data_IF_093615590677
#
_entry.id   IF_093615590677
#
_cell.length_a   1.000
_cell.length_b   1.000
_cell.length_c   1.000
_cell.angle_alpha   90.00
_cell.angle_beta   90.00
_cell.angle_gamma   90.00
#
_symmetry.space_group_name_H-M   'P 1'
#
loop_
_entity.id
_entity.type
_entity.pdbx_description
1 polymer ?
#
# COMPACT_ATOMS: atom_id res chain seq x y z
N UNK A 1 7.14 5.89 -44.94
CA UNK A 1 5.67 5.48 -43.93
C UNK A 1 6.17 5.31 -43.13
N UNK A 2 5.11 4.56 -42.24
CA UNK A 2 5.11 3.07 -40.93
C UNK A 2 5.07 2.35 -41.47
N UNK A 3 5.81 1.22 -41.16
CA UNK A 3 6.27 -0.32 -41.46
C UNK A 3 6.35 -1.40 -40.19
N UNK A 4 5.69 -2.31 -40.26
CA UNK A 4 5.93 -3.68 -39.14
C UNK A 4 7.10 -2.97 -38.35
N UNK A 5 8.58 -3.11 -39.52
CA UNK A 5 9.75 -3.50 -39.43
C UNK A 5 10.44 -2.36 -38.89
N UNK A 6 9.93 -1.02 -38.66
CA UNK A 6 10.30 0.14 -38.00
C UNK A 6 9.48 1.00 -37.21
N UNK A 7 8.35 0.28 -36.81
CA UNK A 7 7.85 0.57 -35.52
C UNK A 7 8.34 -0.60 -34.77
N UNK A 8 8.78 -1.63 -34.90
CA UNK A 8 9.37 -2.49 -33.95
C UNK A 8 10.95 -2.31 -33.67
N UNK A 9 11.37 -1.34 -34.53
CA UNK A 9 12.95 -1.45 -34.59
C UNK A 9 12.62 0.08 -33.40
N UNK A 10 12.29 0.94 -33.63
CA UNK A 10 11.63 2.15 -33.02
C UNK A 10 10.90 2.40 -31.79
N UNK A 11 10.34 0.88 -31.43
CA UNK A 11 9.40 0.62 -30.26
C UNK A 11 8.61 1.93 -30.11
N UNK A 12 7.70 2.90 -31.18
CA UNK A 12 7.18 3.46 -31.27
C UNK A 12 6.73 4.09 -32.48
N UNK A 13 5.64 4.27 -32.36
CA UNK A 13 4.70 5.14 -33.87
C UNK A 13 3.85 5.97 -33.50
N UNK A 14 3.39 6.89 -34.51
CA UNK A 14 2.26 8.40 -34.67
C UNK A 14 1.23 7.62 -35.29
N UNK A 15 0.89 6.88 -36.42
CA UNK A 15 -0.07 6.42 -37.32
C UNK A 15 -0.56 4.94 -37.09
N UNK A 16 -0.32 4.32 -38.42
CA UNK A 16 -1.11 2.92 -38.75
C UNK A 16 0.18 1.95 -38.08
N UNK A 17 1.60 2.55 -37.33
CA UNK A 17 2.60 1.44 -37.19
C UNK A 17 2.37 0.46 -36.67
N UNK A 18 1.62 0.34 -35.01
CA UNK A 18 1.26 -0.51 -34.41
C UNK A 18 0.18 -1.87 -35.03
N UNK A 19 -0.57 -1.09 -35.46
CA UNK A 19 -1.65 -2.00 -36.33
C UNK A 19 -0.86 -2.86 -37.23
N UNK A 20 -0.14 -2.21 -37.99
CA UNK A 20 0.79 -2.78 -38.97
C UNK A 20 1.71 -4.06 -38.76
N UNK A 21 2.54 -3.53 -37.25
CA UNK A 21 3.14 -4.82 -36.44
C UNK A 21 2.59 -5.92 -36.05
N UNK A 22 1.13 -5.26 -35.48
CA UNK A 22 0.02 -6.39 -34.67
C UNK A 22 0.08 -7.26 -36.11
N UNK A 23 -0.72 -7.06 -37.11
CA UNK A 23 -0.65 -7.67 -38.08
C UNK A 23 0.23 -8.55 -38.76
N UNK A 24 1.61 -8.09 -38.78
CA UNK A 24 2.22 -8.95 -39.09
C UNK A 24 2.54 -10.19 -38.01
N UNK A 25 2.64 -9.87 -36.26
CA UNK A 25 2.86 -10.79 -35.60
C UNK A 25 2.12 -11.93 -35.84
N UNK A 26 0.63 -11.19 -35.82
CA UNK A 26 -0.52 -12.21 -36.05
C UNK A 26 -0.57 -13.35 -37.23
N UNK A 27 0.01 -13.07 -38.00
CA UNK A 27 0.26 -13.30 -39.50
C UNK A 27 1.58 -14.59 -39.57
N UNK A 28 2.20 -14.04 -39.11
CA UNK A 28 3.89 -15.18 -38.28
C UNK A 28 2.98 -16.22 -37.39
N UNK A 29 2.15 -15.68 -36.63
CA UNK A 29 1.88 -16.92 -35.82
C UNK A 29 0.65 -17.27 -36.27
N UNK A 30 -0.13 -17.70 -37.45
CA UNK A 30 -0.80 -18.25 -38.50
C UNK A 30 -2.00 -17.93 -38.24
N UNK A 31 -2.10 -16.58 -37.51
CA UNK A 31 -3.61 -16.00 -36.79
C UNK A 31 -4.39 -15.49 -38.03
N UNK A 32 -5.85 -15.42 -38.81
CA UNK A 32 -6.38 -14.33 -39.72
C UNK A 32 -6.61 -13.18 -38.94
N UNK A 33 -5.88 -12.03 -39.21
CA UNK A 33 -5.76 -11.11 -38.95
C UNK A 33 -6.44 -9.90 -40.41
N UNK A 34 -7.33 -9.04 -39.85
CA UNK A 34 -7.68 -8.07 -40.60
C UNK A 34 -6.75 -6.68 -40.32
N UNK A 35 -6.84 -5.54 -41.36
CA UNK A 35 -6.13 -4.29 -40.84
C UNK A 35 -7.38 -3.90 -40.98
N UNK A 36 -8.30 -2.79 -40.36
CA UNK A 36 -9.38 -2.14 -40.32
C UNK A 36 -8.99 -0.44 -40.20
N UNK A 37 -9.30 0.27 -41.71
CA UNK A 37 -9.25 2.01 -41.63
C UNK A 37 -10.68 2.46 -41.20
N UNK A 38 -10.31 3.55 -40.53
CA UNK A 38 -11.70 4.38 -40.33
C UNK A 38 -11.13 5.47 -39.12
N UNK A 39 -12.73 5.92 -38.29
CA UNK A 39 -12.61 7.06 -37.86
C UNK A 39 -12.29 6.10 -36.37
N UNK A 40 -12.03 6.59 -36.00
CA UNK A 40 -11.68 6.75 -34.22
C UNK A 40 -12.27 8.10 -33.32
N UNK A 41 -13.45 8.18 -32.96
CA UNK A 41 -14.58 8.99 -32.39
C UNK A 41 -13.20 9.54 -30.81
N UNK A 42 -13.31 11.02 -30.87
CA UNK A 42 -12.48 11.73 -29.92
C UNK A 42 -13.63 12.17 -28.92
N UNK A 43 -13.13 12.20 -27.39
CA UNK A 43 -13.73 13.15 -26.34
C UNK A 43 -14.58 13.85 -26.74
N UNK A 44 -14.58 15.14 -27.52
CA UNK A 44 -14.74 16.49 -27.41
C UNK A 44 -15.43 16.54 -29.24
N UNK A 45 -15.93 15.47 -30.12
CA UNK A 45 -16.12 15.09 -31.26
C UNK A 45 -17.62 15.88 -30.68
N UNK A 46 -17.73 16.38 -32.10
CA UNK A 46 -19.20 17.42 -32.40
C UNK A 46 -19.66 17.35 -34.02
N UNK A 47 -19.13 16.45 -34.39
CA UNK A 47 -19.56 16.10 -35.91
C UNK A 47 -21.08 15.37 -35.46
N UNK A 48 -21.87 15.92 -36.47
CA UNK A 48 -23.21 15.31 -36.50
C UNK A 48 -23.45 14.40 -37.98
N UNK A 49 -25.20 13.89 -38.01
CA UNK A 49 -25.26 13.84 -39.28
C UNK A 49 -24.78 12.37 -39.86
N UNK A 50 -25.45 12.90 -41.30
CA UNK A 50 -25.12 11.22 -42.23
C UNK A 50 -24.18 11.09 -42.67
N UNK A 51 -23.03 12.23 -42.22
CA UNK A 51 -21.65 12.79 -43.33
C UNK A 51 -20.77 11.32 -42.30
N UNK A 52 -20.48 10.46 -43.52
CA UNK A 52 -19.36 9.67 -43.38
C UNK A 52 -17.68 10.26 -42.28
N UNK A 53 -17.80 10.24 -41.47
CA UNK A 53 -16.53 10.39 -40.62
C UNK A 53 -14.94 10.09 -41.72
N UNK A 54 -13.82 11.28 -41.78
CA UNK A 54 -12.99 10.81 -42.12
C UNK A 54 -11.83 10.29 -41.71
N UNK A 55 -10.73 8.98 -42.51
CA UNK A 55 -10.49 8.19 -42.21
C UNK A 55 -9.25 8.97 -41.08
N UNK A 56 -9.07 8.84 -40.04
CA UNK A 56 -8.16 9.36 -38.78
C UNK A 56 -7.52 8.09 -37.90
N UNK A 57 -7.81 6.71 -38.26
CA UNK A 57 -7.16 5.75 -37.34
C UNK A 57 -7.16 4.31 -38.39
N UNK A 58 -6.32 3.53 -37.19
CA UNK A 58 -6.33 2.23 -37.98
C UNK A 58 -6.28 0.68 -37.17
N UNK A 59 -6.75 -0.39 -37.07
CA UNK A 59 -6.85 -1.23 -35.76
C UNK A 59 -6.84 -2.34 -36.69
N UNK A 60 -7.18 -3.29 -35.57
CA UNK A 60 -7.10 -4.93 -36.17
C UNK A 60 -8.33 -5.74 -35.89
N UNK A 61 -8.45 -6.88 -36.80
CA UNK A 61 -9.56 -7.32 -36.18
C UNK A 61 -8.96 -8.72 -36.51
N UNK A 62 -9.38 -9.58 -35.56
CA UNK A 62 -8.91 -11.11 -35.50
C UNK A 62 -10.24 -12.03 -35.51
N UNK A 63 -10.29 -13.44 -36.59
CA UNK A 63 -11.56 -14.46 -36.14
C UNK A 63 -10.34 -15.69 -35.20
N UNK A 64 -11.30 -15.86 -33.82
CA UNK A 64 -11.20 -16.27 -33.16
C UNK A 64 -12.40 -17.43 -32.73
N UNK A 65 -12.24 -18.80 -32.90
CA UNK A 65 -13.43 -19.64 -32.51
C UNK A 65 -15.03 -19.48 -33.15
N UNK A 66 -14.94 -18.80 -34.84
CA UNK A 66 -15.73 -17.94 -35.23
C UNK A 66 -16.07 -16.49 -35.19
N UNK A 67 -15.64 -16.03 -33.96
CA UNK A 67 -16.11 -14.70 -34.02
C UNK A 67 -15.13 -13.65 -34.15
N UNK A 68 -15.72 -12.58 -34.57
CA UNK A 68 -14.32 -11.67 -34.76
C UNK A 68 -14.62 -10.73 -33.21
N UNK A 69 -13.30 -10.40 -33.66
CA UNK A 69 -12.52 -9.61 -32.21
C UNK A 69 -11.67 -8.39 -32.63
N UNK A 70 -12.02 -6.63 -32.19
CA UNK A 70 -10.91 -6.58 -32.69
C UNK A 70 -10.07 -6.43 -31.16
N UNK A 71 -8.59 -5.85 -31.98
CA UNK A 71 -7.18 -5.19 -31.17
C UNK A 71 -6.72 -4.07 -31.51
N UNK A 72 -6.98 -3.34 -30.65
CA UNK A 72 -6.29 -1.80 -30.82
C UNK A 72 -4.98 -1.46 -30.05
N UNK A 73 -4.19 -1.79 -30.45
CA UNK A 73 -2.80 -1.83 -29.76
C UNK A 73 -2.68 0.41 -29.57
N UNK A 74 -2.98 1.37 -30.45
CA UNK A 74 -2.64 2.46 -30.19
C UNK A 74 -3.79 3.46 -28.68
N UNK A 75 -4.68 2.60 -28.62
CA UNK A 75 -5.71 2.69 -27.93
C UNK A 75 -5.26 2.06 -26.65
N UNK A 76 -4.85 0.99 -26.63
CA UNK A 76 -4.06 0.53 -25.48
C UNK A 76 -2.99 0.75 -24.38
N UNK A 77 -2.04 1.74 -24.94
CA UNK A 77 -0.59 1.89 -24.68
C UNK A 77 -0.88 3.19 -23.54
N UNK A 78 -0.39 2.94 -22.70
CA UNK A 78 -0.07 3.99 -21.37
C UNK A 78 0.04 5.05 -22.07
N UNK A 79 0.86 5.24 -23.20
CA UNK A 79 1.74 6.52 -23.70
C UNK A 79 0.07 7.46 -24.56
N UNK A 80 -0.84 6.91 -25.01
CA UNK A 80 -2.23 7.75 -25.31
C UNK A 80 -2.73 8.39 -24.62
N UNK A 81 -3.07 9.73 -24.94
CA UNK A 81 -3.49 11.11 -24.02
C UNK A 81 -4.71 10.33 -22.72
N UNK A 82 -5.19 9.42 -23.50
CA UNK A 82 -6.76 9.05 -22.75
C UNK A 82 -6.83 8.54 -22.20
N UNK A 83 -5.34 7.52 -22.26
CA UNK A 83 -5.34 6.41 -21.35
C UNK A 83 -5.68 6.40 -19.81
N UNK A 84 -6.21 5.70 -18.99
CA UNK A 84 -7.28 5.58 -18.06
C UNK A 84 -5.79 5.73 -16.60
N UNK A 85 -6.01 6.88 -16.33
CA UNK A 85 -4.92 7.01 -14.76
C UNK A 85 -4.97 5.95 -13.82
N UNK A 86 -4.03 4.75 -13.93
CA UNK A 86 -4.44 3.42 -13.43
C UNK A 86 -3.04 3.83 -11.97
N UNK A 87 -3.56 4.37 -10.94
CA UNK A 87 -2.16 4.64 -9.71
C UNK A 87 -0.76 3.67 -10.05
N UNK A 88 0.27 3.36 -10.91
CA UNK A 88 2.02 3.12 -10.75
C UNK A 88 2.08 2.00 -11.22
N UNK A 89 1.40 1.15 -12.39
CA UNK A 89 1.78 0.43 -13.53
C UNK A 89 1.46 0.15 -14.45
N UNK A 90 2.30 0.94 -15.58
CA UNK A 90 1.95 0.85 -17.21
C UNK A 90 2.17 -0.41 -17.51
N UNK A 91 0.46 -0.84 -17.08
CA UNK A 91 0.18 -2.21 -18.18
C UNK A 91 -0.48 -1.11 -19.24
N UNK A 92 -0.93 -1.81 -20.24
CA UNK A 92 -1.24 -1.91 -21.54
C UNK A 92 -3.14 -2.30 -20.79
N UNK A 93 -3.92 -1.32 -21.51
CA UNK A 93 -5.75 -1.19 -21.14
C UNK A 93 -5.98 -2.48 -21.63
N UNK A 94 -6.80 -3.69 -21.12
CA UNK A 94 -7.07 -4.87 -21.23
C UNK A 94 -8.10 -4.73 -22.00
N UNK A 95 -8.96 -3.58 -22.35
CA UNK A 95 -10.01 -3.69 -22.93
C UNK A 95 -10.22 -3.51 -24.17
N UNK A 96 -9.10 -3.14 -25.24
CA UNK A 96 -8.74 -2.97 -26.42
C UNK A 96 -7.95 -4.22 -27.02
N UNK A 97 -7.69 -5.37 -26.13
CA UNK A 97 -7.29 -6.73 -27.04
C UNK A 97 -8.45 -7.31 -27.07
N UNK A 98 -9.10 -8.14 -27.67
CA UNK A 98 -9.94 -8.84 -28.25
C UNK A 98 -11.28 -8.13 -27.57
N UNK A 99 -11.50 -6.74 -28.11
CA UNK A 99 -12.77 -6.04 -27.84
C UNK A 99 -13.83 -6.88 -29.14
N UNK A 100 -15.12 -7.02 -28.16
CA UNK A 100 -16.39 -6.96 -29.12
C UNK A 100 -16.64 -6.01 -30.28
N UNK A 101 -17.18 -6.34 -31.14
CA UNK A 101 -17.50 -5.36 -32.08
C UNK A 101 -18.83 -4.87 -31.47
N UNK A 102 -19.69 -4.60 -30.67
CA UNK A 102 -20.97 -3.61 -29.77
C UNK A 102 -19.62 -3.16 -29.08
N UNK A 103 -18.88 -3.18 -28.58
CA UNK A 103 -18.56 -2.47 -27.14
C UNK A 103 -17.45 -1.32 -28.25
N UNK A 104 -16.52 -1.92 -29.38
CA UNK A 104 -15.76 -0.95 -29.52
C UNK A 104 -16.62 -0.04 -30.49
N UNK A 105 -17.75 -0.25 -31.52
CA UNK A 105 -18.52 0.56 -32.04
C UNK A 105 -19.06 2.05 -30.95
N UNK A 106 -18.66 2.38 -30.63
CA UNK A 106 -18.89 3.59 -29.73
C UNK A 106 -17.84 4.55 -29.71
N UNK A 107 -16.50 4.26 -30.29
CA UNK A 107 -15.63 5.09 -30.96
C UNK A 107 -15.28 4.57 -32.28
N UNK A 108 -15.02 3.28 -32.74
CA UNK A 108 -14.31 2.74 -33.85
C UNK A 108 -15.24 2.97 -35.16
N UNK A 109 -15.35 3.56 -35.83
CA UNK A 109 -16.52 3.48 -37.62
C UNK A 109 -15.58 2.86 -38.28
N UNK A 110 -15.53 1.84 -38.97
CA UNK A 110 -14.79 1.42 -40.02
C UNK A 110 -14.98 2.63 -41.76
N UNK A 111 -13.97 2.28 -42.28
CA UNK A 111 -14.61 3.37 -43.49
C UNK A 111 -15.47 2.48 -44.41
N UNK A 112 -15.28 0.47 -44.56
CA UNK A 112 -15.93 0.09 -44.56
C UNK A 112 -17.42 -0.77 -43.63
N UNK A 113 -18.64 -0.42 -44.05
CA UNK A 113 -19.41 -0.13 -42.91
C UNK A 113 -19.15 -2.03 -43.02
N UNK A 114 -19.19 -2.50 -43.93
CA UNK A 114 -19.22 -4.55 -43.84
C UNK A 114 -18.14 -4.79 -42.81
N UNK A 115 -17.35 -4.12 -42.44
CA UNK A 115 -16.08 -4.49 -41.15
C UNK A 115 -16.30 -3.64 -39.66
N UNK A 116 -18.04 -3.26 -39.57
CA UNK A 116 -17.84 -3.50 -38.10
C UNK A 116 -18.70 -5.04 -37.57
N UNK A 117 -18.76 -5.96 -38.24
CA UNK A 117 -19.29 -7.20 -37.62
C UNK A 117 -20.34 -7.11 -36.75
N UNK A 118 -20.90 -6.55 -36.44
CA UNK A 118 -22.36 -5.74 -36.02
C UNK A 118 -23.45 -7.10 -36.27
N UNK A 119 -23.93 -8.08 -35.38
CA UNK A 119 -25.09 -8.71 -35.70
C UNK A 119 -26.74 -7.88 -34.66
N UNK A 120 -27.90 -7.65 -34.69
CA UNK A 120 -28.12 -8.52 -36.43
C UNK A 120 -27.87 -7.55 -37.62
N UNK A 121 -27.47 -6.11 -37.39
CA UNK A 121 -27.49 -5.09 -38.72
C UNK A 121 -25.84 -4.33 -38.41
N UNK A 122 -25.61 -3.54 -39.51
CA UNK A 122 -24.70 -2.47 -39.24
C UNK A 122 -25.23 -1.35 -38.72
N UNK A 123 -24.54 -0.12 -38.42
CA UNK A 123 -24.66 1.15 -37.66
C UNK A 123 -24.59 1.93 -38.77
N UNK A 124 -25.21 2.64 -39.42
CA UNK A 124 -25.34 4.06 -40.17
C UNK A 124 -24.03 5.10 -39.63
N UNK A 125 -23.79 5.98 -40.03
CA UNK A 125 -22.97 6.74 -39.63
C UNK A 125 -23.49 7.90 -38.51
N UNK A 126 -24.73 8.69 -38.99
CA UNK A 126 -25.93 8.76 -38.05
C UNK A 126 -25.83 8.95 -36.73
N UNK A 127 -26.16 6.96 -36.48
CA UNK A 127 -26.45 6.25 -35.53
C UNK A 127 -25.28 6.15 -34.64
N UNK A 128 -24.12 6.34 -35.45
CA UNK A 128 -22.41 6.06 -34.76
C UNK A 128 -22.56 7.07 -33.96
N UNK A 129 -22.48 8.48 -34.49
CA UNK A 129 -22.61 10.45 -34.36
C UNK A 129 -23.49 10.53 -33.24
N UNK A 130 -24.43 9.59 -33.03
CA UNK A 130 -25.63 9.49 -32.01
C UNK A 130 -25.12 8.94 -30.65
N UNK A 131 -23.70 8.08 -30.79
CA UNK A 131 -23.45 7.18 -29.79
C UNK A 131 -22.72 8.26 -28.70
N UNK A 132 -22.55 8.50 -27.31
CA UNK A 132 -21.99 8.43 -26.70
C UNK A 132 -20.23 8.09 -26.84
N UNK A 133 -19.30 9.24 -26.57
CA UNK A 133 -18.08 8.67 -26.33
C UNK A 133 -17.86 7.80 -25.21
N UNK A 134 -17.77 6.72 -25.20
CA UNK A 134 -17.09 6.06 -23.60
C UNK A 134 -15.93 5.56 -24.28
N UNK A 135 -15.59 5.28 -22.58
CA UNK A 135 -14.31 4.51 -22.76
C UNK A 135 -14.23 3.09 -22.23
N UNK A 136 -12.53 2.47 -22.12
CA UNK A 136 -12.76 0.83 -21.11
C UNK A 136 -13.45 1.03 -20.00
N UNK A 137 -13.01 2.12 -19.42
CA UNK A 137 -13.85 2.44 -18.28
C UNK A 137 -15.91 2.28 -17.54
N UNK A 138 -16.06 2.98 -18.95
CA UNK A 138 -17.67 2.35 -18.95
C UNK A 138 -18.19 0.44 -18.54
N UNK A 139 -17.09 0.20 -19.80
CA UNK A 139 -17.24 -1.58 -19.49
C UNK A 139 -16.82 -2.16 -18.59
N UNK A 140 -15.47 -1.66 -17.65
CA UNK A 140 -15.07 -2.05 -16.79
C UNK A 140 -15.74 -2.21 -15.17
N UNK A 141 -16.74 -1.11 -15.34
CA UNK A 141 -17.13 -0.70 -14.29
C UNK A 141 -18.49 -1.43 -14.02
N UNK A 142 -19.15 -1.56 -15.65
CA UNK A 142 -20.86 -2.44 -15.89
C UNK A 142 -21.83 -1.40 -15.96
N UNK A 143 -21.19 -0.23 -16.46
CA UNK A 143 -22.19 0.97 -16.36
C UNK A 143 -22.93 0.86 -17.80
N UNK A 144 -24.41 1.20 -17.60
CA UNK A 144 -25.50 0.72 -18.64
C UNK A 144 -26.26 1.84 -18.87
N UNK A 145 -26.23 2.34 -19.51
CA UNK A 145 -27.47 4.04 -19.50
C UNK A 145 -29.47 3.23 -19.39
N UNK A 146 -29.52 3.74 -18.75
CA UNK A 146 -30.75 3.34 -18.40
C UNK A 146 -32.46 3.83 -19.17
N UNK A 147 -31.82 5.00 -19.59
CA UNK A 147 -32.87 6.01 -20.43
C UNK A 147 -32.14 7.13 -21.55
N UNK A 148 -30.84 6.11 -22.28
CA UNK A 148 -30.37 7.20 -22.66
C UNK A 148 -30.91 7.34 -24.45
N UNK A 149 -31.49 8.15 -24.57
CA UNK A 149 -32.69 8.56 -26.30
C UNK A 149 -31.75 9.44 -27.41
N UNK A 150 -31.21 10.50 -26.48
CA UNK A 150 -30.65 11.96 -27.32
C UNK A 150 -29.31 11.95 -27.21
N UNK A 151 -28.51 12.14 -28.73
CA UNK A 151 -26.96 12.50 -28.67
C UNK A 151 -26.44 13.83 -27.37
N UNK A 152 -27.56 14.80 -27.16
CA UNK A 152 -27.64 16.28 -26.85
C UNK A 152 -28.26 16.04 -25.76
N UNK A 153 -27.65 16.24 -24.50
CA UNK A 153 -28.98 17.14 -23.55
C UNK A 153 -29.14 18.43 -23.79
N UNK A 154 -30.21 18.55 -23.96
CA UNK A 154 -30.58 20.43 -23.55
C UNK A 154 -30.96 20.54 -22.13
N UNK A 155 -30.63 21.74 -21.99
CA UNK A 155 -31.16 22.53 -20.79
C UNK A 155 -32.21 23.54 -21.44
N UNK A 156 -32.60 24.01 -20.24
CA UNK A 156 -33.55 25.55 -20.69
C UNK A 156 -33.56 26.11 -18.83
N UNK A 157 -33.46 27.36 -18.95
CA UNK A 157 -33.69 28.36 -18.15
C UNK A 157 -32.92 27.84 -16.54
N UNK A 158 -34.02 26.88 -15.78
CA UNK A 158 -33.57 26.59 -14.72
C UNK A 158 -33.79 25.33 -14.24
N UNK A 159 -33.63 24.30 -15.27
CA UNK A 159 -33.94 23.12 -15.69
C UNK A 159 -32.92 22.48 -14.85
N UNK A 160 -32.88 21.26 -14.31
CA UNK A 160 -32.24 20.57 -13.62
C UNK A 160 -31.94 19.29 -14.83
N UNK A 161 -31.21 18.80 -15.73
CA UNK A 161 -30.84 17.97 -16.17
C UNK A 161 -30.47 16.62 -15.33
N UNK A 162 -31.31 15.66 -15.64
CA UNK A 162 -30.60 13.90 -14.55
C UNK A 162 -30.54 13.02 -15.75
N UNK A 163 -29.28 12.37 -15.59
CA UNK A 163 -28.94 11.42 -16.44
C UNK A 163 -28.57 10.48 -15.49
N UNK A 164 -29.53 9.39 -15.21
CA UNK A 164 -29.32 7.81 -14.80
C UNK A 164 -28.75 6.69 -15.58
N UNK A 165 -27.80 6.25 -15.69
CA UNK A 165 -27.28 5.02 -15.57
C UNK A 165 -27.44 3.55 -14.40
N UNK A 166 -27.27 2.47 -14.66
CA UNK A 166 -26.61 1.34 -13.89
C UNK A 166 -25.00 1.50 -13.67
N UNK A 167 -25.02 1.21 -12.45
CA UNK A 167 -23.27 1.38 -11.99
C UNK A 167 -22.84 -0.17 -11.17
N UNK A 168 -21.73 -0.72 -11.50
CA UNK A 168 -21.05 -1.74 -10.83
C UNK A 168 -21.44 -1.81 -9.04
N UNK A 169 -21.29 -2.40 -8.17
CA UNK A 169 -21.15 -2.59 -6.82
C UNK A 169 -19.61 -2.00 -6.40
N UNK A 170 -20.08 -1.12 -5.52
CA UNK A 170 -18.80 -0.21 -4.91
C UNK A 170 -17.98 0.62 -5.96
N UNK A 171 -18.75 1.22 -7.04
CA UNK A 171 -18.23 2.20 -8.31
C UNK A 171 -18.90 3.40 -7.58
N UNK A 172 -17.65 4.47 -7.39
CA UNK A 172 -18.07 5.51 -7.46
C UNK A 172 -18.18 6.52 -8.92
N UNK A 173 -18.78 7.71 -8.77
CA UNK A 173 -19.18 8.87 -9.82
C UNK A 173 -18.65 9.77 -9.89
N UNK A 174 -18.26 10.28 -10.50
CA UNK A 174 -18.55 12.31 -10.62
C UNK A 174 -18.84 12.50 -11.86
N UNK A 175 -18.57 14.00 -12.11
CA UNK A 175 -19.55 13.97 -12.83
C UNK A 175 -18.51 15.62 -13.41
N UNK A 176 -18.45 16.14 -14.37
CA UNK A 176 -18.05 17.72 -14.59
C UNK A 176 -18.34 18.03 -15.87
N UNK A 177 -18.59 19.20 -16.32
CA UNK A 177 -18.79 19.49 -17.81
C UNK A 177 -17.64 20.89 -18.59
N UNK A 178 -17.40 20.44 -19.30
CA UNK A 178 -16.17 21.49 -19.75
C UNK A 178 -17.07 22.52 -20.80
N UNK A 179 -17.09 23.97 -20.82
CA UNK A 179 -17.79 24.54 -21.64
C UNK A 179 -16.27 24.89 -22.47
N UNK A 180 -16.70 25.48 -23.70
CA UNK A 180 -16.29 26.73 -24.36
C UNK A 180 -16.06 28.09 -23.53
N UNK A 181 -17.25 28.56 -23.02
CA UNK A 181 -17.33 29.68 -22.46
C UNK A 181 -17.88 29.16 -20.87
N UNK A 182 -16.49 30.19 -20.03
CA UNK A 182 -16.47 29.66 -18.45
C UNK A 182 -17.35 29.92 -17.72
N UNK A 183 -18.61 29.56 -18.06
CA UNK A 183 -19.87 29.37 -17.10
C UNK A 183 -20.05 28.72 -15.67
N UNK A 184 -21.13 28.92 -15.20
CA UNK A 184 -21.25 28.17 -13.95
C UNK A 184 -21.51 27.07 -14.07
N UNK A 185 -21.03 26.06 -14.19
CA UNK A 185 -21.57 24.96 -14.15
C UNK A 185 -21.89 23.98 -13.21
N UNK A 186 -22.89 23.64 -12.23
CA UNK A 186 -22.87 22.62 -11.47
C UNK A 186 -23.47 21.18 -11.77
N UNK A 187 -22.69 20.21 -11.10
CA UNK A 187 -22.89 18.99 -10.83
C UNK A 187 -23.29 17.96 -9.55
N UNK A 188 -24.05 17.20 -9.83
CA UNK A 188 -23.46 16.77 -8.63
C UNK A 188 -24.82 14.88 -8.91
N UNK A 189 -23.69 14.58 -8.39
CA UNK A 189 -23.53 12.79 -8.79
C UNK A 189 -23.98 12.11 -7.66
N UNK A 190 -24.80 11.30 -7.20
CA UNK A 190 -25.20 10.34 -6.24
C UNK A 190 -25.83 9.24 -6.76
N UNK A 191 -25.52 8.10 -6.36
CA UNK A 191 -26.10 6.68 -6.24
C UNK A 191 -26.97 6.25 -5.55
N UNK A 192 -27.93 5.46 -5.89
CA UNK A 192 -28.81 5.26 -5.28
C UNK A 192 -29.76 3.83 -5.64
N UNK A 193 -29.77 2.90 -4.73
CA UNK A 193 -31.01 1.26 -5.29
C UNK A 193 -31.74 1.89 -5.51
N UNK A 194 -32.39 1.29 -6.58
CA UNK A 194 -33.71 0.61 -7.37
C UNK A 194 -34.00 -0.15 -7.93
N UNK A 195 -34.81 -1.06 -7.45
CA UNK A 195 -35.38 -2.05 -7.75
C UNK A 195 -34.55 -3.62 -8.05
N UNK A 196 -33.69 -3.39 -6.61
CA UNK A 196 -32.09 -4.45 -6.67
C UNK A 196 -30.49 -3.69 -7.32
N UNK A 197 -31.52 -3.10 -8.47
CA UNK A 197 -29.77 -2.55 -8.94
C UNK A 197 -29.28 -1.18 -8.34
N UNK A 198 -27.84 -1.08 -8.12
CA UNK A 198 -27.74 -0.05 -8.19
C UNK A 198 -27.44 1.05 -9.34
N UNK A 199 -28.15 2.42 -9.35
CA UNK A 199 -28.21 3.53 -10.11
C UNK A 199 -27.35 4.82 -9.91
N UNK A 200 -26.31 5.20 -10.43
CA UNK A 200 -26.04 6.84 -10.55
C UNK A 200 -27.19 7.13 -10.88
N UNK A 201 -27.53 8.70 -10.36
CA UNK A 201 -28.31 9.82 -11.03
C UNK A 201 -27.11 11.64 -10.83
N UNK A 202 -26.98 11.55 -11.99
CA UNK A 202 -25.75 12.47 -12.55
C UNK A 202 -27.08 13.85 -12.71
N UNK A 203 -26.79 14.99 -12.30
CA UNK A 203 -27.85 15.78 -11.87
C UNK A 203 -27.17 17.33 -12.54
N UNK A 204 -27.39 17.93 -13.52
CA UNK A 204 -26.64 19.00 -14.04
C UNK A 204 -27.47 20.30 -14.08
N UNK A 205 -26.95 21.91 -13.69
CA UNK A 205 -27.18 22.45 -13.50
C UNK A 205 -26.26 23.45 -14.35
N UNK A 206 -26.67 24.20 -15.22
CA UNK A 206 -25.92 25.14 -16.15
C UNK A 206 -26.14 26.70 -16.34
N UNK A 207 -25.21 27.18 -16.23
CA UNK A 207 -25.26 29.18 -16.57
C UNK A 207 -24.88 29.50 -18.08
N UNK A 208 -25.96 29.59 -19.29
CA UNK A 208 -25.12 30.29 -20.22
C UNK A 208 -26.47 30.63 -21.36
N UNK A 209 -25.48 31.49 -21.73
CA UNK A 209 -26.85 31.89 -23.40
C UNK A 209 -26.19 31.07 -24.45
N UNK A 210 -27.24 29.99 -24.77
CA UNK A 210 -26.68 28.63 -25.52
C UNK A 210 -25.07 28.37 -25.68
N UNK A 211 -25.28 28.15 -24.51
CA UNK A 211 -23.26 27.35 -23.75
C UNK A 211 -23.85 25.71 -24.56
N UNK A 212 -22.73 25.26 -24.86
CA UNK A 212 -22.55 24.17 -25.48
C UNK A 212 -21.28 23.59 -24.79
N UNK A 213 -21.33 22.23 -24.30
CA UNK A 213 -20.11 21.67 -23.70
C UNK A 213 -20.20 20.27 -23.75
N UNK A 214 -19.44 19.72 -22.98
CA UNK A 214 -19.28 17.89 -22.62
C UNK A 214 -19.45 17.44 -21.23
N UNK A 215 -20.35 17.18 -20.99
CA UNK A 215 -20.35 16.43 -19.59
C UNK A 215 -19.69 15.06 -19.42
N UNK A 216 -18.98 14.65 -18.73
CA UNK A 216 -17.69 14.44 -18.53
C UNK A 216 -17.78 13.37 -17.59
N UNK A 217 -18.23 11.93 -17.54
CA UNK A 217 -18.52 10.92 -16.30
C UNK A 217 -17.52 9.99 -15.89
N UNK A 218 -17.06 10.44 -14.82
CA UNK A 218 -15.90 9.80 -14.35
C UNK A 218 -16.54 8.47 -13.31
N UNK A 219 -16.16 7.17 -13.60
CA UNK A 219 -16.45 6.13 -12.49
C UNK A 219 -15.39 4.91 -12.46
N UNK A 220 -15.47 4.79 -11.01
CA UNK A 220 -14.38 3.79 -10.77
C UNK A 220 -14.27 3.22 -9.15
N UNK A 221 -13.80 2.58 -8.80
CA UNK A 221 -13.89 1.96 -7.11
C UNK A 221 -12.56 3.06 -6.92
N UNK A 222 -13.23 3.09 -5.28
CA UNK A 222 -12.51 4.26 -4.75
C UNK A 222 -12.03 4.03 -3.83
N UNK A 223 -10.98 4.42 -3.15
CA UNK A 223 -10.17 4.03 -2.16
C UNK A 223 -10.21 5.67 -1.27
N UNK A 224 -10.98 5.18 0.15
CA UNK A 224 -11.03 6.44 1.02
C UNK A 224 -10.10 7.19 1.54
N UNK A 225 -9.05 6.54 0.94
CA UNK A 225 -7.85 7.11 1.89
C UNK A 225 -7.69 8.09 1.74
N UNK A 226 -7.73 9.42 0.78
CA UNK A 226 -7.91 10.62 0.70
C UNK A 226 -8.82 11.35 1.37
N UNK A 227 -8.99 12.10 2.23
CA UNK A 227 -9.78 13.09 2.52
C UNK A 227 -10.26 14.39 1.72
N UNK A 228 -9.72 14.00 0.35
CA UNK A 228 -10.18 15.08 -0.24
C UNK A 228 -11.63 14.97 -0.99
N UNK A 229 -12.36 16.02 -2.01
CA UNK A 229 -13.24 16.34 -2.73
C UNK A 229 -12.65 15.26 -3.80
N UNK A 230 -13.74 14.71 -4.01
CA UNK A 230 -13.40 14.03 -5.89
C UNK A 230 -13.23 15.01 -6.63
N UNK A 231 -11.98 15.15 -7.38
CA UNK A 231 -11.66 15.52 -8.87
C UNK A 231 -11.92 14.43 -9.98
N UNK A 232 -11.73 15.44 -11.36
CA UNK A 232 -11.77 14.84 -12.36
C UNK A 232 -10.42 13.59 -12.41
N UNK A 233 -9.30 14.13 -11.72
CA UNK A 233 -7.98 13.14 -11.67
C UNK A 233 -8.23 11.77 -10.81
N UNK A 234 -9.41 11.54 -10.12
CA UNK A 234 -9.56 10.96 -9.00
C UNK A 234 -9.90 9.45 -9.26
N UNK A 235 -10.87 9.44 -10.56
CA UNK A 235 -11.39 8.37 -11.12
C UNK A 235 -11.20 8.51 -12.67
N UNK A 236 -11.42 7.33 -13.37
CA UNK A 236 -11.11 6.99 -14.66
C UNK A 236 -12.44 7.87 -15.63
N UNK A 237 -12.33 8.57 -16.48
CA UNK A 237 -12.87 8.76 -17.49
C UNK A 237 -13.63 8.07 -18.25
N UNK A 238 -15.27 7.88 -18.26
CA UNK A 238 -16.06 6.96 -18.47
C UNK A 238 -17.17 6.99 -19.82
N UNK A 239 -17.72 8.07 -19.53
CA UNK A 239 -18.16 8.03 -20.50
C UNK A 239 -18.33 10.16 -20.74
N UNK A 240 -18.23 10.54 -22.20
CA UNK A 240 -18.54 11.79 -22.49
C UNK A 240 -19.78 11.80 -23.17
N UNK A 241 -20.45 13.37 -22.89
CA UNK A 241 -22.22 13.49 -23.47
C UNK A 241 -21.94 14.72 -24.28
N UNK A 242 -22.62 15.05 -24.89
CA UNK A 242 -23.05 16.86 -25.02
C UNK A 242 -23.80 17.34 -24.55
N UNK A 243 -23.80 18.36 -24.25
CA UNK A 243 -24.47 19.66 -23.42
C UNK A 243 -25.13 20.59 -24.22
N UNK A 244 -26.20 21.03 -24.13
CA UNK A 244 -26.41 22.50 -24.65
C UNK A 244 -27.46 23.24 -23.54
N UNK A 245 -27.12 24.22 -23.19
CA UNK A 245 -28.43 25.12 -22.37
C UNK A 245 -28.51 26.84 -23.25
N UNK A 246 -30.04 26.37 -23.51
CA UNK A 246 -30.67 27.81 -23.99
C UNK A 246 -30.76 28.81 -23.30
N UNK A 247 -31.09 28.77 -22.03
CA UNK A 247 -31.08 29.50 -20.42
C UNK A 247 -30.76 30.86 -20.21
N UNK A 248 -31.12 32.21 -19.78
CA UNK A 248 -30.51 33.23 -19.26
C UNK A 248 -29.99 33.02 -17.70
N UNK A 249 -30.89 32.13 -16.69
CA UNK A 249 -30.61 32.30 -15.68
C UNK A 249 -29.93 31.53 -15.08
N UNK A 250 -28.72 32.31 -13.99
CA UNK A 250 -28.37 31.53 -13.03
C UNK A 250 -28.66 30.43 -12.57
N UNK A 251 -28.49 29.04 -12.40
CA UNK A 251 -28.92 28.29 -11.41
C UNK A 251 -28.72 28.03 -10.02
N UNK A 252 -29.58 27.60 -9.27
CA UNK A 252 -29.22 27.56 -7.44
C UNK A 252 -27.77 26.45 -7.49
N UNK A 253 -26.89 26.75 -6.40
CA UNK A 253 -25.71 25.41 -6.28
C UNK A 253 -26.29 24.47 -5.75
N UNK A 254 -25.75 22.81 -6.01
CA UNK A 254 -26.64 21.51 -5.37
C UNK A 254 -25.74 22.00 -3.85
N UNK A 255 -26.59 21.09 -2.97
CA UNK A 255 -25.78 20.72 -1.38
C UNK A 255 -24.44 20.15 -1.98
N UNK A 256 -23.45 20.33 -1.09
CA UNK A 256 -22.11 19.74 -0.92
C UNK A 256 -22.12 18.52 -0.72
N UNK A 257 -21.91 17.35 -1.21
CA UNK A 257 -21.76 16.17 -0.61
C UNK A 257 -20.18 16.08 -0.58
N UNK A 258 -20.04 14.96 0.76
CA UNK A 258 -18.36 15.18 1.24
C UNK A 258 -18.55 13.59 1.13
N UNK A 259 -17.00 13.47 1.00
CA UNK A 259 -16.89 11.85 1.16
C UNK A 259 -17.02 11.02 2.45
N UNK A 260 -17.71 9.76 1.96
CA UNK A 260 -17.93 8.81 3.37
C UNK A 260 -17.63 7.39 2.88
N UNK A 261 -17.77 6.58 3.63
CA UNK A 261 -17.37 5.42 3.35
C UNK A 261 -19.10 4.96 3.18
N UNK A 262 -19.85 5.35 4.27
CA UNK A 262 -21.38 5.12 4.10
C UNK A 262 -22.05 5.92 2.37
N UNK A 263 -22.55 5.35 1.77
CA UNK A 263 -23.64 6.39 0.96
C UNK A 263 -24.55 6.74 1.35
N UNK A 264 -25.08 8.14 1.09
CA UNK A 264 -26.48 8.10 1.34
C UNK A 264 -27.00 9.19 0.46
N UNK A 265 -28.23 9.00 -0.38
CA UNK A 265 -29.03 9.93 -1.38
C UNK A 265 -29.84 10.62 -0.82
N UNK A 266 -29.38 12.23 -0.98
CA UNK A 266 -30.23 13.13 -0.54
C UNK A 266 -31.41 13.43 -1.51
N UNK A 267 -32.92 13.50 -1.25
CA UNK A 267 -33.99 13.42 -1.92
C UNK A 267 -33.82 14.71 -2.35
N UNK A 268 -34.47 15.15 -0.94
CA UNK A 268 -34.42 16.77 -0.58
C UNK A 268 -34.07 17.25 0.49
N UNK A 269 -33.61 18.59 0.28
CA UNK A 269 -33.61 19.51 -0.34
C UNK A 269 -32.09 19.31 -1.43
N UNK A 270 -32.17 19.77 -3.00
CA UNK A 270 -31.02 19.29 -3.38
C UNK A 270 -30.37 20.85 -3.40
N UNK A 271 -31.08 21.94 -2.73
CA UNK A 271 -30.35 23.01 -3.24
C UNK A 271 -29.53 23.27 -2.14
N UNK A 272 -28.09 23.80 -2.07
CA UNK A 272 -27.07 24.43 -1.03
C UNK A 272 -28.03 25.69 0.20
N UNK A 273 -28.79 26.37 -1.38
CA UNK A 273 -29.11 27.89 -0.03
C UNK A 273 -30.36 27.69 0.36
N UNK A 274 -30.72 27.49 1.54
CA UNK A 274 -32.31 27.13 2.32
C UNK A 274 -32.43 28.81 2.75
N UNK A 275 -33.70 29.11 2.17
CA UNK A 275 -34.66 30.26 2.61
C UNK A 275 -34.66 30.59 4.33
N UNK A 276 -34.74 31.70 4.63
CA UNK A 276 -34.76 32.08 6.05
C UNK A 276 -35.70 32.37 6.60
N UNK A 277 -36.54 31.40 7.64
CA UNK A 277 -37.57 31.62 8.05
C UNK A 277 -38.62 30.80 7.23
N UNK A 278 -38.35 29.37 6.54
CA UNK A 278 -38.98 28.68 5.65
C UNK A 278 -39.13 27.66 6.49
N UNK A 279 -39.97 26.52 6.89
CA UNK A 279 -39.71 25.29 6.65
C UNK A 279 -39.10 24.49 5.79
N UNK A 280 -38.40 24.08 5.89
CA UNK A 280 -37.37 22.69 4.82
C UNK A 280 -37.76 21.25 5.31
N UNK A 281 -38.52 20.64 4.23
CA UNK A 281 -38.48 19.16 4.51
C UNK A 281 -36.94 18.18 4.28
N UNK A 282 -36.54 17.42 4.78
CA UNK A 282 -35.03 16.54 5.06
C UNK A 282 -35.26 15.56 4.25
N UNK A 283 -34.92 15.04 3.49
CA UNK A 283 -35.60 13.66 3.13
C UNK A 283 -33.97 13.26 2.96
N UNK A 284 -33.50 12.37 3.13
CA UNK A 284 -32.10 11.30 2.96
C UNK A 284 -32.40 9.78 3.07
N UNK A 285 -31.74 9.12 2.15
CA UNK A 285 -31.79 7.75 2.27
C UNK A 285 -30.46 6.71 2.60
N UNK A 286 -30.31 5.61 3.59
CA UNK A 286 -28.91 5.35 3.23
C UNK A 286 -29.21 4.09 2.03
N UNK A 287 -27.96 3.94 1.35
CA UNK A 287 -28.11 2.45 -0.19
C UNK A 287 -27.40 1.06 0.52
N UNK A 288 -26.58 1.22 1.62
CA UNK A 288 -25.70 -0.17 1.30
C UNK A 288 -26.43 -0.94 2.87
N UNK A 289 -26.38 0.21 4.00
CA UNK A 289 -26.95 -0.19 4.79
C UNK A 289 -28.16 0.27 5.61
N UNK A 290 -28.90 -1.44 6.33
CA UNK A 290 -30.21 -1.39 6.75
C UNK A 290 -29.94 -1.06 8.51
N UNK A 291 -28.30 -0.75 9.10
CA UNK A 291 -28.17 -0.56 10.14
C UNK A 291 -28.46 1.18 10.32
N UNK A 292 -28.98 1.31 11.63
CA UNK A 292 -29.09 2.59 11.61
C UNK A 292 -28.38 3.68 11.88
N UNK A 293 -28.00 4.74 11.56
CA UNK A 293 -27.10 6.08 11.66
C UNK A 293 -27.80 7.07 12.48
N UNK A 294 -27.49 7.27 13.35
CA UNK A 294 -28.15 8.60 14.15
C UNK A 294 -27.39 9.46 13.45
N UNK A 295 -28.49 9.97 12.45
CA UNK A 295 -27.93 11.58 11.78
C UNK A 295 -28.48 12.41 12.49
N UNK A 296 -27.96 13.96 12.32
CA UNK A 296 -28.32 14.79 12.60
C UNK A 296 -27.53 16.39 11.87
N UNK A 297 -28.57 17.20 11.72
CA UNK A 297 -28.74 18.18 11.18
C UNK A 297 -28.10 19.47 12.29
N UNK A 298 -26.69 19.57 11.79
CA UNK A 298 -26.49 20.81 12.06
C UNK A 298 -26.10 22.18 12.03
N UNK A 299 -26.58 23.37 12.78
CA UNK A 299 -27.03 24.32 12.78
C UNK A 299 -25.70 25.78 13.13
N UNK A 300 -25.84 26.51 12.48
CA UNK A 300 -24.61 27.40 12.30
C UNK A 300 -24.35 27.46 14.11
N UNK A 301 -25.41 28.00 14.62
CA UNK A 301 -25.07 28.03 16.22
C UNK A 301 -24.31 26.37 16.86
N UNK A 302 -24.03 25.64 15.70
CA UNK A 302 -23.69 24.02 16.43
C UNK A 302 -25.10 23.68 16.86
N UNK A 303 -26.40 23.97 17.39
CA UNK A 303 -27.38 23.14 17.88
C UNK A 303 -27.60 21.85 16.54
N UNK A 304 -28.12 21.10 17.51
CA UNK A 304 -28.15 19.60 16.43
C UNK A 304 -29.58 19.09 16.72
N UNK A 305 -29.96 18.98 15.40
CA UNK A 305 -31.49 18.38 15.02
C UNK A 305 -31.66 17.24 14.36
N UNK A 306 -32.04 16.20 15.22
CA UNK A 306 -31.84 14.61 14.97
C UNK A 306 -33.20 14.01 14.43
N UNK A 307 -32.32 13.31 13.01
CA UNK A 307 -33.52 12.93 11.72
C UNK A 307 -34.85 11.69 12.42
N UNK A 308 -35.41 11.62 12.13
CA UNK A 308 -36.47 10.34 12.08
C UNK A 308 -36.08 9.48 11.42
N UNK A 309 -35.69 8.30 11.77
CA UNK A 309 -35.13 6.70 10.79
C UNK A 309 -36.41 5.87 10.66
N UNK A 310 -36.58 5.64 8.90
CA UNK A 310 -37.65 4.34 8.81
C UNK A 310 -36.84 3.48 8.07
N UNK A 311 -37.11 2.60 9.38
CA UNK A 311 -36.60 1.13 8.36
C UNK A 311 -36.55 0.71 7.54
N UNK A 312 -38.16 0.29 6.85
CA UNK A 312 -38.56 -0.17 5.96
C UNK A 312 -37.98 0.13 4.69
N UNK A 313 -37.59 1.63 4.33
CA UNK A 313 -37.38 2.65 2.97
C UNK A 313 -35.68 2.92 3.42
N UNK A 314 -35.21 2.48 4.67
CA UNK A 314 -33.74 3.09 5.26
C UNK A 314 -34.05 4.32 4.85
N UNK A 315 -34.97 5.58 5.16
CA UNK A 315 -35.32 6.46 4.88
C UNK A 315 -34.88 7.19 6.61
N UNK A 316 -34.23 8.64 6.27
CA UNK A 316 -34.11 9.63 7.31
C UNK A 316 -35.12 11.30 6.91
N UNK A 317 -36.21 11.50 7.82
CA UNK A 317 -36.34 12.88 7.61
C UNK A 317 -36.70 13.59 8.59
N UNK A 318 -36.29 14.97 8.56
CA UNK A 318 -36.53 16.00 9.08
C UNK A 318 -36.99 17.32 8.81
N UNK A 319 -38.34 17.89 9.36
CA UNK A 319 -38.78 18.85 9.54
C UNK A 319 -38.31 20.15 10.08
N UNK A 320 -37.57 21.00 9.60
CA UNK A 320 -36.77 22.02 9.89
C UNK A 320 -36.84 23.55 9.90
N UNK A 321 -37.26 24.62 10.29
CA UNK A 321 -37.43 25.78 9.96
C UNK A 321 -35.95 26.27 10.20
N UNK A 322 -35.32 26.63 9.21
CA UNK A 322 -34.33 27.66 9.21
C UNK A 322 -34.03 29.05 9.40
N UNK A 323 -33.85 28.72 10.62
CA UNK A 323 -33.86 30.75 11.66
C UNK A 323 -32.08 31.37 11.76
N UNK A 324 -31.11 30.67 11.09
CA UNK A 324 -30.33 31.10 11.12
C UNK A 324 -29.53 31.34 9.70
N UNK A 325 -28.63 32.17 9.74
CA UNK A 325 -27.85 32.07 8.09
C UNK A 325 -26.28 31.65 8.23
N UNK A 326 -25.87 30.64 7.67
CA UNK A 326 -24.74 30.41 7.73
C UNK A 326 -24.62 28.71 7.38
N UNK A 327 -23.44 28.11 7.38
CA UNK A 327 -23.44 26.59 6.59
C UNK A 327 -24.24 25.57 7.51
N UNK A 328 -25.22 25.00 7.43
CA UNK A 328 -25.63 23.64 7.53
C UNK A 328 -25.38 22.68 7.51
N UNK A 329 -24.70 21.50 8.15
CA UNK A 329 -23.88 20.64 8.08
C UNK A 329 -24.77 19.24 8.69
N UNK A 330 -25.18 18.20 7.93
CA UNK A 330 -25.65 17.04 8.16
C UNK A 330 -24.36 16.16 7.94
N UNK A 331 -24.40 15.01 9.40
CA UNK A 331 -23.94 13.98 9.98
C UNK A 331 -23.84 13.14 10.49
N UNK A 332 -23.50 12.32 10.86
CA UNK A 332 -23.33 11.62 12.06
C UNK A 332 -23.38 12.12 13.55
N UNK A 333 -23.76 11.72 14.04
CA UNK A 333 -23.54 12.25 15.45
C UNK A 333 -22.59 11.45 16.19
N UNK A 334 -21.45 12.17 16.39
CA UNK A 334 -20.28 11.72 17.03
C UNK A 334 -19.75 11.19 18.16
N UNK A 335 -21.00 10.95 19.30
CA UNK A 335 -21.35 10.83 20.35
C UNK A 335 -20.68 9.03 21.20
N UNK A 336 -20.58 8.02 19.50
CA UNK A 336 -20.84 6.42 20.26
C UNK A 336 -19.58 6.05 19.33
N UNK A 337 -19.11 6.55 18.21
CA UNK A 337 -18.45 6.11 17.01
C UNK A 337 -17.16 6.48 17.32
N UNK A 338 -16.52 7.52 17.59
CA UNK A 338 -15.46 7.99 18.21
C UNK A 338 -14.53 6.87 19.33
N UNK A 339 -16.06 6.63 20.53
CA UNK A 339 -15.27 5.85 21.64
C UNK A 339 -15.01 4.88 21.21
N UNK A 340 -16.45 3.96 20.24
CA UNK A 340 -15.51 2.94 19.40
C UNK A 340 -14.17 2.82 18.65
N UNK A 341 -14.35 3.61 17.86
CA UNK A 341 -13.30 3.98 17.01
C UNK A 341 -12.02 4.57 17.64
N UNK A 342 -11.78 5.24 18.74
CA UNK A 342 -10.64 4.99 19.69
C UNK A 342 -10.41 4.04 20.55
N UNK A 343 -11.66 2.93 21.15
CA UNK A 343 -11.27 1.54 21.61
C UNK A 343 -11.30 0.62 20.55
N UNK A 344 -11.58 0.65 19.51
CA UNK A 344 -10.63 -0.27 18.76
C UNK A 344 -9.33 0.01 17.95
N UNK A 345 -8.93 1.11 17.83
CA UNK A 345 -7.24 1.70 18.06
C UNK A 345 -6.73 1.35 18.99
N UNK A 346 -6.94 1.83 19.98
CA UNK A 346 -6.40 1.30 21.31
C UNK A 346 -6.33 -0.48 22.04
N UNK A 347 -7.00 -1.10 21.25
CA UNK A 347 -7.00 -3.24 21.12
C UNK A 347 -6.24 -3.09 20.11
N UNK A 348 -6.34 -2.16 19.00
CA UNK A 348 -5.18 -2.66 18.08
C UNK A 348 -4.09 -2.47 18.28
N UNK A 349 -3.40 -1.31 19.04
CA UNK A 349 -2.46 -0.94 19.67
C UNK A 349 -1.88 -1.83 20.44
N UNK A 350 -2.52 -2.29 21.63
CA UNK A 350 -2.30 -3.11 22.67
C UNK A 350 -1.89 -4.96 21.84
N UNK A 351 -2.78 -4.99 20.83
CA UNK A 351 -2.61 -6.45 20.21
C UNK A 351 -1.06 -6.54 19.57
N UNK A 352 -0.86 -5.49 18.79
CA UNK A 352 0.62 -5.15 17.96
C UNK A 352 1.37 -5.29 19.16
N UNK A 353 1.61 -4.08 20.42
CA UNK A 353 2.04 -4.67 21.70
C UNK A 353 2.92 -5.84 21.86
N UNK A 354 1.32 -6.41 22.15
CA UNK A 354 1.39 -7.82 23.47
C UNK A 354 2.22 -9.25 21.89
N UNK A 355 1.60 -9.27 20.67
CA UNK A 355 2.38 -9.72 19.42
C UNK A 355 3.88 -9.64 19.50
N UNK A 356 4.07 -8.19 19.56
CA UNK A 356 5.45 -8.21 19.24
C UNK A 356 6.62 -8.44 20.93
N UNK A 357 6.19 -8.32 21.97
CA UNK A 357 6.67 -9.02 22.92
C UNK A 357 6.67 -10.55 23.05
N UNK A 358 5.77 -10.90 22.88
CA UNK A 358 5.09 -12.22 22.74
C UNK A 358 6.94 -13.29 21.81
N UNK A 359 6.71 -12.29 20.73
CA UNK A 359 7.91 -12.78 19.81
C UNK A 359 9.34 -12.58 19.63
N UNK A 360 9.52 -11.66 20.80
CA UNK A 360 10.69 -11.24 21.18
C UNK A 360 11.08 -12.36 22.44
N UNK A 361 10.34 -12.45 22.89
CA UNK A 361 10.52 -14.08 23.94
C UNK A 361 10.52 -14.98 23.23
N UNK A 362 10.18 -15.30 22.29
CA UNK A 362 9.80 -16.96 21.69
C UNK A 362 11.27 -16.49 20.97
N UNK A 363 11.86 -15.25 20.75
CA UNK A 363 13.28 -15.74 20.42
C UNK A 363 14.50 -15.30 20.82
N UNK A 364 14.10 -15.22 22.27
CA UNK A 364 15.05 -15.54 23.64
C UNK A 364 14.75 -16.71 24.22
N UNK A 365 14.07 -17.51 23.56
CA UNK A 365 13.68 -18.71 24.41
C UNK A 365 14.47 -19.13 23.21
N UNK A 366 14.81 -19.10 22.06
CA UNK A 366 15.66 -19.84 20.86
C UNK A 366 17.15 -19.43 21.22
N UNK A 367 17.11 -18.46 21.59
CA UNK A 367 18.70 -18.36 22.11
C UNK A 367 18.97 -19.08 22.93
N UNK A 368 18.43 -19.34 23.84
CA UNK A 368 18.92 -19.67 25.41
C UNK A 368 18.85 -21.49 24.63
N UNK A 369 18.13 -21.47 23.86
CA UNK A 369 17.81 -23.57 23.38
C UNK A 369 19.23 -23.59 22.76
N UNK A 370 19.65 -22.50 21.99
CA UNK A 370 20.89 -22.69 20.71
C UNK A 370 21.83 -22.71 21.76
N UNK A 371 22.42 -21.55 22.58
CA UNK A 371 23.25 -21.53 23.83
C UNK A 371 23.42 -22.53 24.62
N UNK A 372 22.33 -23.32 25.00
CA UNK A 372 22.30 -24.82 25.89
C UNK A 372 23.10 -25.61 24.87
N UNK A 373 22.18 -25.63 23.56
CA UNK A 373 22.75 -26.81 22.50
C UNK A 373 24.48 -26.83 22.31
N UNK A 374 25.23 -25.60 22.38
CA UNK A 374 26.46 -25.14 22.26
C UNK A 374 27.19 -25.60 23.23
N UNK A 375 26.97 -24.86 24.51
CA UNK A 375 27.29 -25.36 25.74
C UNK A 375 27.55 -27.12 25.91
N UNK A 376 26.80 -27.68 25.72
CA UNK A 376 27.15 -29.59 25.61
C UNK A 376 28.04 -29.14 24.67
N UNK A 377 27.60 -29.12 23.11
CA UNK A 377 28.73 -29.37 22.40
C UNK A 377 30.34 -29.31 22.64
N UNK A 378 30.30 -27.89 23.42
CA UNK A 378 31.96 -28.05 23.87
C UNK A 378 32.19 -28.58 24.96
N UNK A 379 30.96 -29.22 25.69
CA UNK A 379 31.44 -29.53 26.85
C UNK A 379 31.76 -31.18 26.59
N UNK A 380 31.64 -31.20 25.40
CA UNK A 380 31.52 -32.75 24.84
C UNK A 380 32.86 -32.84 23.78
N UNK A 381 33.21 -31.63 23.55
CA UNK A 381 34.58 -31.58 22.91
C UNK A 381 35.61 -31.37 23.73
N UNK A 382 35.60 -30.83 25.13
CA UNK A 382 36.71 -30.64 25.87
C UNK A 382 36.81 -32.00 26.66
N UNK A 383 35.92 -32.65 26.60
CA UNK A 383 35.70 -34.28 27.89
C UNK A 383 37.48 -34.94 27.24
N UNK A 384 37.33 -35.39 25.99
CA UNK A 384 39.06 -35.87 25.83
C UNK A 384 39.93 -35.25 25.81
N UNK A 385 40.02 -33.65 26.14
CA UNK A 385 41.34 -33.34 26.19
C UNK A 385 40.98 -33.09 27.34
N UNK A 386 40.88 -33.21 28.91
CA UNK A 386 40.46 -33.51 30.09
C UNK A 386 41.19 -34.61 30.49
N UNK A 387 40.45 -36.11 29.62
CA UNK A 387 41.07 -37.29 30.31
C UNK A 387 42.39 -37.21 29.43
N UNK A 388 42.84 -36.51 28.75
CA UNK A 388 44.14 -36.40 28.20
C UNK A 388 45.03 -35.76 29.24
N UNK A 389 44.50 -34.71 29.90
CA UNK A 389 45.37 -34.07 30.71
C UNK A 389 45.27 -34.80 32.00
N UNK A 390 44.01 -35.60 32.47
CA UNK A 390 44.71 -36.36 33.88
C UNK A 390 45.73 -37.17 33.77
N UNK A 391 45.48 -37.58 32.57
CA UNK A 391 46.75 -38.97 32.25
C UNK A 391 47.99 -38.19 32.29
N UNK A 392 48.07 -37.19 31.33
CA UNK A 392 49.93 -36.89 31.77
C UNK A 392 49.82 -35.85 33.02
N UNK A 393 49.26 -35.59 33.80
CA UNK A 393 49.38 -35.49 34.95
C UNK A 393 49.67 -36.40 36.17
N UNK A 394 48.87 -37.85 36.08
CA UNK A 394 49.04 -38.97 36.64
C UNK A 394 50.62 -39.76 36.28
N UNK A 395 51.05 -39.28 34.75
CA UNK A 395 52.07 -39.59 34.63
C UNK A 395 53.57 -38.81 35.59
N UNK A 396 52.82 -37.83 35.07
CA UNK A 396 54.00 -36.76 35.80
C UNK A 396 54.03 -36.41 37.65
N UNK A 397 53.21 -37.09 38.48
CA UNK A 397 53.04 -37.44 39.47
C UNK A 397 53.98 -38.64 39.75
N UNK A 398 53.69 -40.25 38.77
CA UNK A 398 54.83 -40.84 39.09
C UNK A 398 56.36 -40.81 38.75
N UNK A 399 56.66 -40.15 38.17
CA UNK A 399 58.02 -39.25 37.82
C UNK A 399 58.26 -38.88 38.76
N UNK A 400 58.15 -37.54 39.52
CA UNK A 400 57.72 -36.78 40.70
C UNK A 400 58.30 -37.64 41.71
N UNK A 401 57.45 -38.86 41.93
CA UNK A 401 57.58 -39.85 42.85
C UNK A 401 58.89 -40.69 42.81
N UNK A 402 59.10 -41.12 41.64
CA UNK A 402 60.45 -41.97 41.41
C UNK A 402 61.68 -40.60 41.68
N UNK A 403 61.43 -39.47 41.21
CA UNK A 403 62.47 -38.47 41.53
C UNK A 403 63.02 -38.52 42.97
N UNK A 404 61.40 -37.90 43.94
CA UNK A 404 61.54 -38.06 45.57
C UNK A 404 62.25 -39.29 45.74
N UNK A 405 61.94 -40.57 45.34
CA UNK A 405 62.84 -41.74 46.21
C UNK A 405 64.66 -42.05 45.65
N UNK A 406 64.44 -41.21 44.70
CA UNK A 406 66.34 -40.56 44.41
C UNK A 406 66.35 -39.33 45.24
N UNK A 407 66.31 -38.85 45.52
CA UNK A 407 65.89 -37.82 46.58
C UNK A 407 66.38 -38.07 47.92
N UNK A 408 65.76 -38.80 48.35
CA UNK A 408 65.43 -39.53 49.96
C UNK A 408 66.80 -40.07 50.06
N UNK A 409 67.42 -40.99 48.54
CA UNK A 409 68.64 -42.14 48.61
C UNK A 409 69.76 -40.87 48.95
N UNK A 410 69.75 -39.44 47.97
CA UNK A 410 70.86 -38.30 48.18
C UNK A 410 70.60 -38.01 49.83
N UNK A 411 69.66 -38.12 50.24
CA UNK A 411 69.43 -37.48 52.26
C UNK A 411 70.37 -37.97 52.53
N UNK A 412 70.20 -39.63 52.51
CA UNK A 412 70.61 -40.64 52.97
C UNK A 412 72.41 -40.88 53.10
N UNK A 413 72.37 -40.46 51.84
CA UNK A 413 74.27 -40.58 51.73
C UNK A 413 74.44 -39.16 52.51
N UNK A 414 74.04 -37.81 51.96
CA UNK A 414 74.39 -36.75 52.94
C UNK A 414 74.29 -36.92 54.35
N UNK A 415 73.65 -37.50 55.26
CA UNK A 415 73.61 -38.17 56.85
C UNK A 415 74.67 -39.20 56.93
N UNK A 416 75.09 -40.07 56.01
CA UNK A 416 76.51 -40.48 56.45
C UNK A 416 77.69 -40.23 56.13
N UNK A 417 77.85 -39.25 55.34
CA UNK A 417 78.86 -38.40 55.06
C UNK A 417 78.62 -37.06 56.16
N UNK A 418 77.83 -36.97 56.92
CA UNK A 418 77.81 -35.92 57.95
C UNK A 418 78.70 -36.54 59.23
N UNK A 419 78.19 -38.10 59.41
CA UNK A 419 78.23 -38.96 60.48
C UNK A 419 79.94 -39.15 60.43
N UNK A 420 80.78 -39.45 59.11
CA UNK A 420 81.67 -39.26 58.71
C UNK A 420 82.66 -38.42 59.14
N UNK A 421 82.36 -37.48 58.75
CA UNK A 421 82.57 -35.59 59.18
C UNK A 421 82.69 -35.49 60.98
N UNK A 422 81.78 -35.94 61.83
CA UNK A 422 81.58 -35.53 62.66
C UNK A 422 82.34 -36.38 63.48
N UNK A 423 82.64 -37.85 62.76
CA UNK A 423 83.39 -39.23 63.67
C UNK A 423 85.14 -38.79 63.47
N UNK A 424 85.66 -38.01 62.19
CA UNK A 424 86.56 -37.08 61.89
C UNK A 424 87.05 -36.21 62.95
N UNK A 425 86.01 -35.32 63.11
CA UNK A 425 85.58 -34.25 64.41
C UNK A 425 86.38 -34.70 66.03
N UNK A 426 85.67 -35.92 66.07
CA UNK A 426 85.63 -36.24 67.45
C UNK A 426 87.17 -37.12 67.41
N UNK A 427 87.77 -37.38 66.58
CA UNK A 427 89.00 -38.14 66.44
C UNK A 427 89.90 -36.77 66.75
N UNK A 428 89.81 -35.65 66.15
CA UNK A 428 90.69 -34.35 65.85
C UNK A 428 90.56 -33.73 67.32
N UNK A 429 89.25 -33.82 68.09
CA UNK A 429 89.30 -33.39 69.54
C UNK A 429 90.48 -34.53 70.37
N UNK A 430 89.84 -35.62 70.60
CA UNK A 430 90.89 -36.57 71.04
C UNK A 430 91.97 -36.47 71.07
N UNK A 431 93.06 -35.99 69.72
CA UNK A 431 94.10 -35.46 69.24
C UNK A 431 93.85 -34.12 69.95
N UNK A 432 93.82 -33.47 70.15
CA UNK A 432 93.74 -32.14 70.83
C UNK A 432 93.66 -31.94 72.35
N UNK A 433 92.70 -33.26 73.13
CA UNK A 433 92.85 -33.15 74.17
C UNK A 433 94.13 -33.77 74.73
N UNK A 434 94.63 -34.66 74.16
CA UNK A 434 96.25 -35.52 74.14
C UNK A 434 97.33 -34.04 74.34
N UNK A 435 96.72 -33.13 72.90
CA UNK A 435 98.18 -32.06 73.07
C UNK A 435 97.54 -31.03 74.63
N UNK A 436 97.02 -30.86 74.99
CA UNK A 436 96.35 -29.90 76.35
C UNK A 436 96.65 -30.82 77.36
N UNK A 437 96.65 -32.30 77.81
CA UNK A 437 97.01 -32.73 78.65
C UNK A 437 98.75 -32.79 78.42
N UNK A 438 99.52 -32.81 77.37
CA UNK A 438 101.00 -32.66 77.66
C UNK A 438 100.90 -30.67 78.02
N UNK A 439 100.37 -30.00 77.55
CA UNK A 439 100.14 -28.33 78.10
C UNK A 439 100.26 -28.40 79.65
N UNK A 440 99.25 -28.79 80.16
CA UNK A 440 99.17 -29.11 81.45
C UNK A 440 100.49 -29.55 82.66
N UNK A 441 100.66 -30.14 82.09
CA UNK A 441 101.83 -30.93 83.22
C UNK A 441 103.08 -30.01 82.44
N UNK A 442 102.91 -29.02 81.88
CA UNK A 442 103.80 -28.08 81.63
C UNK A 442 103.73 -26.45 82.65
N UNK A 443 102.43 -26.53 83.32
CA UNK A 443 102.11 -25.02 83.77
C UNK A 443 102.07 -25.46 85.14
N UNK A 444 101.59 -26.44 86.17
CA UNK A 444 101.80 -26.88 86.86
C UNK A 444 103.45 -26.52 87.81
N UNK A 445 103.94 -26.38 86.86
CA UNK A 445 105.71 -26.38 87.49
C UNK A 445 105.65 -24.45 87.54
N UNK A 446 105.12 -23.95 87.57
CA UNK A 446 105.11 -21.98 87.36
C UNK A 446 105.02 -21.48 89.03
N UNK A 447 103.73 -22.14 90.03
CA UNK A 447 103.48 -21.53 90.94
C UNK A 447 104.72 -21.88 91.92
N UNK A 448 105.45 -20.40 92.38
CA UNK A 448 106.43 -20.53 93.60
C UNK A 448 106.78 -18.50 93.70
N UNK A 449 106.66 -17.58 94.25
CA UNK A 449 107.67 -16.96 94.71
C UNK A 449 107.46 -15.35 94.28
N UNK A 450 107.86 -14.22 94.83
CA UNK A 450 106.89 -12.82 94.90
C UNK A 450 107.80 -11.54 94.51
N UNK A 451 107.40 -10.59 94.44
CA UNK A 451 107.55 -9.10 95.01
C UNK A 451 107.19 -7.77 94.02
N UNK A 452 106.29 -6.89 94.57
CA UNK A 452 106.72 -5.60 94.36
C UNK A 452 105.73 -4.29 93.52
N UNK A 453 105.26 -2.86 94.16
CA UNK A 453 105.66 -2.02 94.59
C UNK A 453 104.77 -0.87 92.97
N UNK A 454 104.22 -0.10 93.21
CA UNK A 454 103.61 1.32 93.28
C UNK A 454 103.97 1.97 91.56
N UNK A 455 103.70 3.37 91.38
CA UNK A 455 102.59 4.62 91.64
C UNK A 455 102.41 5.27 90.14
N UNK A 456 101.11 5.50 90.02
CA UNK A 456 100.05 7.34 89.46
C UNK A 456 100.66 7.61 88.60
N UNK A 457 99.45 8.15 87.37
CA UNK A 457 99.25 9.39 86.95
C UNK A 457 100.18 9.75 85.91
N UNK A 458 99.46 10.51 84.91
CA UNK A 458 98.17 11.29 84.79
C UNK A 458 97.17 10.23 84.23
#
# INVERSE_FOLDING_TARGET
METATTTLQARQCRRDGFAKLFHAMAGAAGLQCGLVRGYLKGPTDAVDGEVHPPINHTWNVVKIQGEYRFVDVGRAVPSHPYYPSTGGKARMDPFYFLAQPKHLIFTHYPSDPSQQYLSPRSMGPGEFHSLPYVTSAYFNNEIESINFHRTVLELREQDTAQLVFRVGEGISCYAEVDTIEHGCILTLSQCVRHEGHRISKVLVRMKGNDARGFLRIHAGQREFTSKGKLRSDSLPLAMVLRIQHMGHRAPQAFATLHPTPQEFYIREPLDAELRLGQAHHFHVQSLLDTRHHKLSMRAPSTKEHNFIYFPADGCYLLDLECRETGPWNLGKQQGQEVLDQVTAEAFHKVAAYLRGEMLASAEDYQLIETLASLGQQRLRGLKPTLEQLEGDTERLGDMDREMQGCLEYVDELERRVDALVSLSSEVDKYAGLIEEKVKDYSMAQASRSPTTRTPKSP
#
